data_IF_527593443768
#
_entry.id   IF_527593443768
#
_cell.length_a   1.000
_cell.length_b   1.000
_cell.length_c   1.000
_cell.angle_alpha   90.00
_cell.angle_beta   90.00
_cell.angle_gamma   90.00
#
_symmetry.space_group_name_H-M   'P 1'
#
loop_
_entity.id
_entity.type
_entity.pdbx_description
1 polymer ?
#
# COMPACT_ATOMS: atom_id res chain seq x y z
N UNK A 1 2.72 -2.07 9.22
CA UNK A 1 3.94 -1.53 8.86
C UNK A 1 4.29 -2.13 7.33
N UNK A 2 4.69 -1.62 6.55
CA UNK A 2 4.73 -1.90 5.16
C UNK A 2 5.41 -3.08 4.71
N UNK A 3 4.70 -3.94 4.33
CA UNK A 3 5.41 -5.49 3.92
C UNK A 3 5.48 -5.61 2.73
N UNK A 4 7.34 -6.16 2.27
CA UNK A 4 7.64 -6.56 1.35
C UNK A 4 7.37 -7.73 0.87
N UNK A 5 6.71 -8.16 -0.64
CA UNK A 5 6.41 -8.83 -1.34
C UNK A 5 6.92 -8.81 -3.21
N UNK A 6 7.16 -9.56 -3.66
CA UNK A 6 7.17 -9.94 -4.91
C UNK A 6 6.07 -10.27 -5.58
N UNK A 7 5.80 -9.43 -6.36
CA UNK A 7 4.48 -9.92 -7.20
C UNK A 7 4.98 -9.44 -9.01
N UNK A 8 4.73 -10.44 -9.87
CA UNK A 8 4.99 -10.85 -11.30
C UNK A 8 6.55 -10.91 -11.44
N UNK A 9 7.35 -10.94 -10.60
CA UNK A 9 8.86 -10.79 -10.56
C UNK A 9 9.53 -9.47 -9.99
N UNK A 10 8.47 -8.57 -9.94
CA UNK A 10 8.66 -7.26 -9.24
C UNK A 10 8.36 -6.98 -7.77
N UNK A 11 9.46 -6.32 -7.01
CA UNK A 11 9.52 -6.00 -5.56
C UNK A 11 8.21 -5.06 -5.49
N UNK A 12 7.42 -5.02 -4.41
CA UNK A 12 6.28 -4.08 -4.42
C UNK A 12 5.95 -4.54 -2.45
N UNK A 13 5.47 -3.35 -2.33
CA UNK A 13 5.63 -2.84 -1.04
C UNK A 13 3.63 -3.21 -0.77
N UNK A 14 3.46 -3.68 0.49
CA UNK A 14 1.86 -4.26 0.53
C UNK A 14 1.62 -3.33 1.74
N UNK A 15 0.36 -2.75 1.85
CA UNK A 15 -0.08 -2.42 3.31
C UNK A 15 -0.43 -3.25 3.76
N UNK A 16 -0.08 -3.86 4.97
CA UNK A 16 -0.33 -4.86 6.05
C UNK A 16 -1.80 -4.88 6.83
N UNK A 17 -2.72 -3.41 6.25
CA UNK A 17 -4.23 -3.14 6.81
C UNK A 17 -5.01 -3.45 5.81
N UNK A 18 -5.07 -3.12 4.64
CA UNK A 18 -6.17 -3.12 3.25
C UNK A 18 -5.41 -4.24 2.51
N UNK A 19 -4.29 -4.79 2.43
CA UNK A 19 -3.68 -5.68 1.74
C UNK A 19 -3.40 -5.32 0.16
N UNK A 20 -3.53 -4.08 -0.02
CA UNK A 20 -3.18 -3.39 -1.25
C UNK A 20 -1.94 -3.34 -1.45
N UNK A 21 -0.96 -3.65 -2.85
CA UNK A 21 -0.03 -3.94 -2.88
C UNK A 21 0.86 -2.67 -4.26
N UNK A 22 1.77 -1.94 -3.95
CA UNK A 22 2.28 -1.03 -4.36
C UNK A 22 3.80 -1.20 -4.98
N UNK A 23 4.27 -0.37 -5.81
CA UNK A 23 5.51 -0.13 -6.42
C UNK A 23 6.47 0.47 -5.69
N UNK A 24 5.99 1.38 -4.87
CA UNK A 24 7.18 2.15 -3.90
C UNK A 24 6.26 1.97 -2.33
N UNK A 25 7.42 2.20 -1.93
CA UNK A 25 7.05 2.20 -0.18
C UNK A 25 6.36 3.07 -0.10
N UNK A 26 6.82 4.40 -0.32
CA UNK A 26 5.74 5.56 0.13
C UNK A 26 4.51 5.68 -0.14
N UNK A 27 3.93 4.68 -1.00
CA UNK A 27 2.62 4.39 -1.52
C UNK A 27 1.95 3.74 -0.13
N UNK A 28 2.66 2.45 -0.01
CA UNK A 28 2.28 2.17 0.91
C UNK A 28 1.95 2.08 2.25
N UNK A 29 3.24 3.09 2.49
CA UNK A 29 3.22 3.61 3.86
C UNK A 29 2.27 4.85 4.08
N UNK A 30 1.77 5.75 2.66
CA UNK A 30 0.72 6.75 3.17
C UNK A 30 -0.18 6.06 3.47
N UNK A 31 -0.95 4.62 2.63
CA UNK A 31 -2.07 3.77 2.77
C UNK A 31 -2.34 3.75 4.26
N UNK A 32 -1.27 2.77 4.88
CA UNK A 32 -1.50 2.41 6.34
C UNK A 32 -1.53 3.90 7.35
N UNK A 33 -0.68 5.04 6.87
CA UNK A 33 -0.60 6.45 7.75
C UNK A 33 -1.79 6.85 7.72
N UNK A 34 -3.05 7.16 6.42
CA UNK A 34 -4.25 7.32 6.63
C UNK A 34 -5.40 6.04 6.84
N UNK A 35 -4.77 5.03 6.75
CA UNK A 35 -5.97 3.99 7.53
C UNK A 35 -5.85 4.29 9.28
N UNK A 36 -4.56 4.82 9.61
CA UNK A 36 -4.21 4.96 11.54
C UNK A 36 -5.35 6.18 11.55
N UNK A 37 -4.97 7.04 10.79
CA UNK A 37 -6.03 8.39 11.10
C UNK A 37 -7.42 8.60 10.61
N UNK A 38 -7.67 7.67 9.76
CA UNK A 38 -9.31 7.76 9.30
C UNK A 38 -10.04 6.54 9.35
N UNK A 39 -9.38 5.59 9.49
CA UNK A 39 -10.03 4.00 9.47
C UNK A 39 -10.66 3.68 7.89
N UNK A 40 -10.17 4.58 6.99
CA UNK A 40 -10.22 4.20 5.75
C UNK A 40 -9.49 3.84 4.52
N UNK A 41 -9.66 3.40 3.34
CA UNK A 41 -8.56 4.17 2.32
C UNK A 41 -8.81 5.07 2.02
N UNK A 42 -7.46 5.58 1.30
CA UNK A 42 -7.50 7.28 1.06
C UNK A 42 -7.43 6.66 -1.12
N UNK A 43 -8.67 6.90 -1.57
CA UNK A 43 -8.85 6.74 -3.01
C UNK A 43 -7.75 7.52 -3.78
N UNK A 44 -6.63 8.25 -3.67
CA UNK A 44 -5.95 8.99 -4.33
C UNK A 44 -4.59 8.22 -3.97
N UNK A 45 -4.67 7.86 -2.81
CA UNK A 45 -3.06 6.52 -2.39
C UNK A 45 -3.36 4.66 -3.16
N UNK A 46 -4.97 4.55 -3.22
CA UNK A 46 -5.30 3.15 -3.96
C UNK A 46 -5.27 3.95 -5.02
N UNK A 47 -5.43 4.75 -6.00
CA UNK A 47 -4.52 4.94 -7.70
C UNK A 47 -3.69 4.51 -8.17
N UNK A 48 -3.14 4.04 -6.93
CA UNK A 48 -1.37 3.70 -7.04
C UNK A 48 -0.95 2.24 -6.79
N UNK A 49 -2.29 1.77 -6.54
CA UNK A 49 -1.78 0.57 -6.06
C UNK A 49 -1.51 -0.15 -6.93
N UNK A 50 -1.06 -1.40 -7.41
CA UNK A 50 -0.94 -2.71 -8.04
C UNK A 50 -2.53 -3.08 -8.45
N UNK A 51 -3.52 -3.15 -9.64
CA UNK A 51 -4.09 -4.46 -9.99
C UNK A 51 -3.34 -5.69 -10.50
#
# INVERSE_FOLDING_TARGET
>A
MVKEAKHKGKRVFVCERCGFRFLEKKWAGACEDWERTHLSCNREVVKHALK
#
